data_IF_171763188100
#
_entry.id   IF_171763188100
#
_cell.length_a   1.000
_cell.length_b   1.000
_cell.length_c   1.000
_cell.angle_alpha   90.00
_cell.angle_beta   90.00
_cell.angle_gamma   90.00
#
_symmetry.space_group_name_H-M   'P 1'
#
loop_
_entity.id
_entity.type
_entity.pdbx_description
1 polymer ?
#
# COMPACT_ATOMS: atom_id res chain seq x y z
N UNK A 1 -8.83 3.95 -16.23
CA UNK A 1 -8.48 2.77 -17.15
C UNK A 1 -7.50 1.89 -16.74
N UNK A 2 -6.08 3.00 -17.63
CA UNK A 2 -5.00 2.42 -17.61
C UNK A 2 -4.21 1.73 -16.36
N UNK A 3 -4.71 2.44 -15.04
CA UNK A 3 -4.42 1.78 -13.86
C UNK A 3 -4.91 0.72 -13.04
N UNK A 4 -5.61 0.24 -13.66
CA UNK A 4 -6.91 -0.63 -12.86
C UNK A 4 -6.14 -2.26 -12.99
N UNK A 5 -6.19 -2.80 -11.93
CA UNK A 5 -5.74 -4.26 -11.97
C UNK A 5 -6.94 -4.82 -11.49
N UNK A 6 -7.05 -5.91 -11.82
CA UNK A 6 -8.37 -7.03 -12.02
C UNK A 6 -7.88 -8.49 -11.46
N UNK A 7 -8.65 -8.85 -10.33
CA UNK A 7 -8.01 -10.54 -10.18
C UNK A 7 -9.07 -11.49 -11.12
N UNK A 8 -10.12 -10.73 -12.28
CA UNK A 8 -10.42 -11.70 -12.86
C UNK A 8 -10.09 -11.69 -14.45
N UNK A 9 -9.96 -13.28 -15.02
CA UNK A 9 -9.29 -13.04 -16.12
C UNK A 9 -8.70 -14.50 -15.95
N UNK A 10 -7.92 -14.98 -17.65
CA UNK A 10 -7.58 -16.50 -17.49
C UNK A 10 -6.37 -16.43 -16.98
N UNK A 11 -6.36 -17.55 -15.55
CA UNK A 11 -5.59 -17.43 -14.53
C UNK A 11 -5.88 -17.17 -13.46
N UNK A 12 -6.51 -16.32 -13.37
CA UNK A 12 -7.44 -15.52 -12.03
C UNK A 12 -8.31 -15.93 -11.70
N UNK A 13 -9.63 -15.33 -10.86
CA UNK A 13 -10.64 -15.75 -10.48
C UNK A 13 -12.06 -15.71 -11.17
N UNK A 14 -12.29 -17.00 -11.32
CA UNK A 14 -14.19 -16.29 -11.65
C UNK A 14 -15.11 -16.22 -10.80
N UNK A 15 -15.61 -14.89 -11.37
CA UNK A 15 -17.05 -14.45 -10.27
C UNK A 15 -17.32 -14.94 -9.44
N UNK A 16 -18.30 -16.27 -9.49
CA UNK A 16 -18.51 -17.41 -8.90
C UNK A 16 -17.70 -18.09 -7.86
N UNK A 17 -16.05 -17.98 -7.86
CA UNK A 17 -15.44 -18.68 -7.23
C UNK A 17 -14.52 -17.70 -6.54
N UNK A 18 -15.15 -16.23 -6.52
CA UNK A 18 -14.78 -15.21 -5.68
C UNK A 18 -15.38 -14.94 -4.24
N UNK A 19 -14.85 -15.69 -3.05
CA UNK A 19 -15.85 -15.35 -2.03
C UNK A 19 -15.66 -14.38 -1.51
N UNK A 20 -16.06 -13.87 -0.08
CA UNK A 20 -16.38 -12.23 0.69
C UNK A 20 -15.12 -12.19 0.97
N UNK A 21 -13.98 -12.98 1.27
CA UNK A 21 -12.41 -12.88 1.97
C UNK A 21 -11.14 -12.17 1.14
N UNK A 22 -11.37 -12.33 -0.62
CA UNK A 22 -10.74 -12.12 -1.68
C UNK A 22 -11.47 -10.39 -2.25
N UNK A 23 -12.77 -10.04 -1.68
CA UNK A 23 -12.77 -8.91 -2.01
C UNK A 23 -12.53 -7.67 -0.99
N UNK A 24 -12.24 -8.21 0.59
CA UNK A 24 -12.21 -7.31 1.12
C UNK A 24 -10.63 -6.87 1.26
N UNK A 25 -10.75 -5.39 2.27
CA UNK A 25 -9.29 -4.71 1.91
C UNK A 25 -8.77 -5.26 2.78
N UNK A 26 -7.49 -5.69 2.36
CA UNK A 26 -6.38 -6.37 2.85
C UNK A 26 -5.21 -4.97 3.52
N UNK A 27 -4.91 -5.27 5.07
CA UNK A 27 -3.73 -3.93 5.40
C UNK A 27 -2.51 -3.70 4.16
N UNK A 28 -1.89 -4.89 3.63
CA UNK A 28 -0.99 -4.64 2.66
C UNK A 28 -1.54 -3.96 1.43
N UNK A 29 -2.66 -3.78 1.30
CA UNK A 29 -3.08 -2.31 0.27
C UNK A 29 -2.82 -1.37 0.44
N UNK A 30 -2.49 -0.86 1.76
CA UNK A 30 -1.78 0.45 2.34
C UNK A 30 -1.02 0.67 0.69
N UNK A 31 -0.83 2.20 0.37
CA UNK A 31 -0.02 2.47 -0.70
C UNK A 31 0.00 1.91 -1.82
N UNK A 32 -0.57 0.68 -2.02
CA UNK A 32 -0.05 -0.26 -3.11
C UNK A 32 -1.63 -0.20 -4.10
N UNK A 33 -2.79 -0.36 -3.41
CA UNK A 33 -3.51 -0.62 -4.42
C UNK A 33 -4.58 0.54 -3.58
N UNK A 34 -5.65 1.12 -4.31
CA UNK A 34 -6.80 2.12 -3.61
C UNK A 34 -7.96 1.49 -2.70
N UNK A 35 -8.02 1.67 -1.71
CA UNK A 35 -9.27 1.25 -1.17
C UNK A 35 -10.37 1.46 -0.94
N UNK A 36 -10.66 2.41 -1.87
CA UNK A 36 -11.90 2.94 -2.06
C UNK A 36 -12.23 3.38 -3.69
N UNK A 37 -11.69 3.12 -4.55
CA UNK A 37 -11.98 3.24 -6.20
C UNK A 37 -12.06 1.65 -6.02
N UNK A 38 -13.04 1.10 -6.47
CA UNK A 38 -13.82 -0.34 -6.61
C UNK A 38 -14.88 0.31 -7.28
N UNK A 39 -15.40 -0.49 -8.65
CA UNK A 39 -16.70 -0.72 -8.90
C UNK A 39 -17.73 -1.19 -7.75
N UNK A 40 -19.10 -0.67 -7.97
CA UNK A 40 -19.90 -1.15 -6.99
C UNK A 40 -20.53 -2.46 -7.57
N UNK A 41 -21.62 -3.16 -6.79
CA UNK A 41 -21.94 -4.37 -7.30
C UNK A 41 -21.23 -5.50 -7.84
N UNK A 42 -21.12 -6.47 -8.25
CA UNK A 42 -20.51 -7.59 -8.15
C UNK A 42 -19.01 -8.09 -8.50
N UNK A 43 -18.92 -6.91 -8.76
CA UNK A 43 -17.07 -6.48 -9.33
C UNK A 43 -16.49 -6.01 -8.40
N UNK A 44 -16.99 -5.78 -6.82
CA UNK A 44 -16.43 -5.19 -5.92
C UNK A 44 -15.18 -5.58 -4.89
N UNK A 45 -14.49 -5.15 -4.76
CA UNK A 45 -13.23 -5.57 -4.26
C UNK A 45 -12.77 -6.85 -5.45
N UNK A 46 -12.86 -6.86 -6.79
CA UNK A 46 -12.43 -7.93 -7.46
C UNK A 46 -11.59 -7.12 -8.71
N UNK A 47 -12.15 -5.36 -8.96
CA UNK A 47 -11.55 -4.52 -9.74
C UNK A 47 -11.02 -3.18 -9.07
N UNK A 48 -9.60 -2.99 -8.64
CA UNK A 48 -9.41 -1.90 -8.05
C UNK A 48 -8.19 -0.95 -8.84
N UNK A 49 -8.09 0.33 -8.53
CA UNK A 49 -7.04 1.06 -8.78
C UNK A 49 -5.39 1.12 -8.29
N UNK A 50 -4.15 1.13 -8.93
CA UNK A 50 -3.61 1.30 -8.19
C UNK A 50 -3.23 2.67 -7.58
N UNK A 51 -2.68 2.53 -6.41
CA UNK A 51 -2.07 3.93 -5.30
C UNK A 51 -1.44 4.81 -6.39
N UNK A 52 -1.46 6.23 -5.92
CA UNK A 52 -0.67 7.04 -6.85
C UNK A 52 0.95 6.75 -6.12
N UNK A 53 1.74 6.68 -5.50
CA UNK A 53 2.96 6.32 -5.97
C UNK A 53 3.01 5.02 -5.69
N UNK A 54 2.05 3.73 -5.92
CA UNK A 54 2.70 2.76 -5.89
C UNK A 54 3.28 2.28 -7.34
N UNK A 55 4.55 1.55 -7.30
CA UNK A 55 4.72 0.61 -8.45
C UNK A 55 5.04 -0.46 -8.99
N UNK A 56 5.31 -1.20 -9.77
CA UNK A 56 5.68 -2.34 -9.86
C UNK A 56 7.56 -2.79 -10.15
N UNK A 57 7.95 -3.90 -9.40
CA UNK A 57 9.00 -4.23 -9.08
C UNK A 57 9.84 -5.35 -10.33
N UNK A 58 10.40 -5.37 -10.81
CA UNK A 58 11.02 -6.92 -11.50
C UNK A 58 10.47 -8.01 -12.11
N UNK A 59 9.48 -8.27 -10.33
CA UNK A 59 9.37 -9.86 -10.03
C UNK A 59 7.69 -9.45 -10.49
N UNK A 60 6.91 -8.43 -10.60
CA UNK A 60 5.88 -7.76 -10.57
C UNK A 60 4.83 -7.77 -8.76
N UNK A 61 5.32 -7.21 -7.96
CA UNK A 61 5.15 -7.17 -6.80
C UNK A 61 4.82 -5.32 -6.70
N UNK A 62 4.16 -5.32 -6.39
CA UNK A 62 3.44 -4.04 -6.05
C UNK A 62 4.46 -3.35 -4.53
N UNK A 63 4.65 -1.92 -4.43
CA UNK A 63 5.95 -1.72 -3.84
C UNK A 63 5.59 0.15 -3.70
N UNK A 64 5.25 0.56 -2.32
CA UNK A 64 5.22 2.31 -2.31
C UNK A 64 6.80 2.50 -1.23
N UNK A 65 6.93 4.08 -1.70
CA UNK A 65 8.06 4.55 -1.39
C UNK A 65 7.31 4.98 0.19
N UNK A 66 8.57 5.06 1.12
CA UNK A 66 8.71 5.58 2.34
C UNK A 66 9.69 6.47 2.49
N UNK A 67 9.97 7.29 3.64
CA UNK A 67 11.28 7.84 4.06
C UNK A 67 11.78 7.03 5.20
N UNK A 68 13.05 6.73 4.81
CA UNK A 68 13.81 5.96 6.11
C UNK A 68 14.04 7.42 7.25
N UNK A 69 13.66 6.57 8.43
CA UNK A 69 14.18 7.18 9.98
C UNK A 69 15.37 6.60 10.20
N UNK A 70 16.33 7.34 10.61
CA UNK A 70 17.71 7.08 11.29
C UNK A 70 17.89 7.68 12.47
N UNK A 71 17.88 6.44 13.88
CA UNK A 71 18.12 7.55 15.54
C UNK A 71 17.49 8.15 15.66
N UNK A 72 15.66 7.92 14.96
CA UNK A 72 14.54 9.09 15.60
C UNK A 72 14.80 10.31 14.47
N UNK A 73 15.60 10.68 13.59
CA UNK A 73 15.33 11.36 12.36
C UNK A 73 15.18 11.35 11.16
N UNK A 74 13.71 11.81 10.45
CA UNK A 74 13.41 11.45 9.41
C UNK A 74 14.18 12.37 8.52
N UNK A 75 14.70 10.96 7.13
CA UNK A 75 15.44 11.45 6.16
C UNK A 75 14.73 11.91 4.98
N UNK A 76 15.36 12.12 4.00
CA UNK A 76 14.92 12.59 2.81
C UNK A 76 15.32 11.28 1.76
N UNK A 77 15.87 10.08 2.28
CA UNK A 77 16.13 8.79 1.46
C UNK A 77 15.08 8.19 1.49
N UNK A 78 14.25 8.03 -0.16
CA UNK A 78 13.31 7.40 -0.42
C UNK A 78 13.43 5.72 -0.79
N UNK A 79 12.93 4.60 0.21
CA UNK A 79 12.93 3.58 -0.29
C UNK A 79 11.65 3.12 -0.28
N UNK A 80 11.78 2.43 -1.51
CA UNK A 80 10.03 1.53 -2.30
C UNK A 80 10.30 0.04 -1.37
N UNK A 81 8.95 -0.17 -0.57
CA UNK A 81 9.16 -1.64 -0.10
C UNK A 81 7.96 -2.24 -0.50
N UNK A 82 8.10 -3.31 -0.63
CA UNK A 82 6.87 -4.47 -1.03
C UNK A 82 6.34 -4.99 0.27
N UNK A 83 5.02 -5.05 0.48
CA UNK A 83 4.26 -5.52 1.47
C UNK A 83 5.17 -6.87 2.29
N UNK A 84 5.98 -7.68 1.66
CA UNK A 84 6.95 -8.24 2.94
C UNK A 84 8.25 -7.73 3.30
N UNK A 85 8.75 -6.85 2.79
CA UNK A 85 9.55 -5.80 3.46
C UNK A 85 8.96 -5.09 4.78
N UNK A 86 8.02 -4.68 4.14
CA UNK A 86 6.94 -3.42 4.75
C UNK A 86 7.17 -4.23 6.18
N UNK A 87 6.69 -5.08 6.19
CA UNK A 87 6.33 -5.97 7.95
C UNK A 87 7.32 -6.08 8.89
N UNK A 88 8.68 -6.10 8.36
CA UNK A 88 9.67 -5.61 9.08
C UNK A 88 10.05 -4.54 10.06
N UNK A 89 9.28 -3.83 9.50
CA UNK A 89 9.83 -2.13 9.68
C UNK A 89 7.81 -1.42 10.75
N UNK A 90 8.01 -0.99 11.84
CA UNK A 90 7.20 0.49 12.24
C UNK A 90 7.13 1.07 11.35
N UNK A 91 5.69 1.83 10.72
CA UNK A 91 5.54 2.83 9.88
C UNK A 91 5.13 3.71 10.62
N UNK A 92 5.77 4.85 10.57
CA UNK A 92 5.32 6.27 11.43
C UNK A 92 3.84 7.01 10.55
N UNK A 93 3.08 7.31 10.55
CA UNK A 93 2.35 8.48 9.74
C UNK A 93 2.88 9.64 9.07
N UNK A 94 2.46 9.74 8.02
CA UNK A 94 2.87 11.02 7.24
C UNK A 94 2.44 12.21 7.69
N UNK A 95 1.61 12.78 9.06
CA UNK A 95 1.08 13.77 9.62
C UNK A 95 1.59 13.30 11.28
N UNK A 96 2.73 12.63 11.40
CA UNK A 96 3.29 12.75 12.86
C UNK A 96 4.26 14.28 12.90
N UNK A 97 3.93 14.79 14.10
CA UNK A 97 4.16 15.78 14.12
C UNK A 97 6.17 16.07 14.53
N UNK A 98 6.92 16.69 13.92
CA UNK A 98 8.14 16.44 13.41
C UNK A 98 8.55 18.10 13.90
N UNK A 99 10.04 18.43 14.09
CA UNK A 99 10.52 19.70 14.78
C UNK A 99 11.47 20.03 13.67
N UNK A 100 12.04 21.08 13.89
CA UNK A 100 12.65 21.84 12.80
C UNK A 100 13.97 21.20 12.02
N UNK A 101 14.60 19.54 13.23
CA UNK A 101 15.55 19.07 12.54
C UNK A 101 15.05 17.80 12.29
N UNK A 102 13.67 17.74 12.01
CA UNK A 102 12.84 16.64 11.27
C UNK A 102 13.14 15.28 12.15
N UNK A 103 13.04 15.42 13.61
CA UNK A 103 13.19 14.60 15.21
C UNK A 103 11.40 14.44 15.30
N UNK A 104 10.80 13.57 14.93
CA UNK A 104 9.46 13.39 16.02
C UNK A 104 9.11 14.28 17.52
N UNK A 105 8.06 14.74 17.66
CA UNK A 105 7.95 15.56 18.67
C UNK A 105 6.99 14.72 19.52
N UNK A 106 6.52 13.54 19.19
CA UNK A 106 5.55 12.85 20.18
C UNK A 106 6.27 11.50 20.45
N UNK A 107 5.83 10.83 21.55
CA UNK A 107 6.64 10.26 22.41
C UNK A 107 6.04 8.86 22.00
N UNK A 108 4.91 8.50 21.50
CA UNK A 108 4.63 7.55 21.26
C UNK A 108 5.00 6.63 19.57
N UNK A 109 5.66 8.00 18.94
CA UNK A 109 6.42 7.60 17.70
C UNK A 109 7.76 7.06 17.75
N UNK A 110 7.93 6.18 18.59
CA UNK A 110 9.35 5.38 18.54
C UNK A 110 9.09 3.67 18.38
#
# INVERSE_FOLDING_TARGET
HKRRISALGPGGLTRERAGFEVRDVHPTHYGRLCPIETPEGPNIGLINSLSVYARTNNYGFLETPFRKVVNGQVTEDIEYLSAIEEGNYVIAQANSNLDENFRFTDTYVT
#
